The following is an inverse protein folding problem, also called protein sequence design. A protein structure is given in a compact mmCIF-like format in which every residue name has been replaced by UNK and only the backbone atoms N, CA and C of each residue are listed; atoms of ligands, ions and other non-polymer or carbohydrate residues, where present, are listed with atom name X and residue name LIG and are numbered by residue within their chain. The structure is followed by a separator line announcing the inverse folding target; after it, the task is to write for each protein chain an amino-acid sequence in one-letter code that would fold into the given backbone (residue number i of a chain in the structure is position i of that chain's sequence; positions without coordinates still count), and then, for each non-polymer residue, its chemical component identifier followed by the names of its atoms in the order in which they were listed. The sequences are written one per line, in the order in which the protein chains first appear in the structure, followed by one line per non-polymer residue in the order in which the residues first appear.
data_IF_219317825934
#
_entry.id   IF_219317825934
#
_cell.length_a   1.000
_cell.length_b   1.000
_cell.length_c   1.000
_cell.angle_alpha   90.00
_cell.angle_beta   90.00
_cell.angle_gamma   90.00
#
_symmetry.space_group_name_H-M   'P 1'
#
loop_
_entity.id
_entity.type
_entity.pdbx_description
1 polymer ?
#
# COMPACT_ATOMS: atom_id res chain seq x y z
N UNK A 1 10.06 -56.35 24.95
CA UNK A 1 11.53 -56.54 24.08
C UNK A 1 11.94 -55.29 24.04
N UNK A 2 12.99 -55.38 24.45
CA UNK A 2 13.72 -54.33 24.72
C UNK A 2 14.22 -52.95 23.89
N UNK A 3 14.13 -52.10 25.50
CA UNK A 3 14.93 -50.98 25.47
C UNK A 3 16.49 -51.44 25.14
N UNK A 4 17.29 -50.09 24.94
CA UNK A 4 18.49 -50.49 24.54
C UNK A 4 19.44 -49.45 24.93
N UNK A 5 19.72 -48.80 26.20
CA UNK A 5 20.47 -47.68 26.97
C UNK A 5 21.50 -48.59 26.44
N UNK A 6 22.89 -47.42 25.65
CA UNK A 6 24.53 -47.88 25.92
C UNK A 6 24.91 -46.74 25.29
N UNK A 7 26.01 -46.00 25.72
CA UNK A 7 27.03 -46.09 26.78
C UNK A 7 27.72 -44.78 27.17
N UNK A 8 27.74 -44.51 28.53
CA UNK A 8 28.94 -43.53 28.95
C UNK A 8 30.11 -43.55 28.64
N UNK A 9 31.27 -42.41 28.22
CA UNK A 9 32.12 -42.29 28.54
C UNK A 9 32.69 -40.74 29.01
N UNK A 10 33.16 -41.22 30.17
CA UNK A 10 33.91 -39.70 30.90
C UNK A 10 35.25 -40.00 30.65
N UNK A 11 36.02 -39.36 30.04
CA UNK A 11 37.43 -38.33 30.44
C UNK A 11 37.63 -37.30 30.69
N UNK A 12 38.60 -37.09 31.46
CA UNK A 12 38.76 -36.28 32.13
C UNK A 12 39.67 -34.88 32.07
N UNK A 13 40.16 -33.99 32.29
CA UNK A 13 40.43 -32.31 31.71
C UNK A 13 42.02 -32.34 31.02
N UNK A 14 42.01 -31.80 30.20
CA UNK A 14 43.58 -30.97 30.04
C UNK A 14 43.24 -29.73 30.36
N UNK A 15 43.76 -29.07 30.72
CA UNK A 15 44.09 -27.60 31.05
C UNK A 15 45.39 -27.34 30.32
N UNK A 16 45.01 -26.04 29.35
CA UNK A 16 45.93 -25.61 28.71
C UNK A 16 45.58 -24.11 27.73
N UNK A 17 46.64 -23.16 28.93
CA UNK A 17 46.76 -21.59 27.91
C UNK A 17 45.39 -20.84 28.08
N UNK A 18 45.51 -19.85 28.47
CA UNK A 18 45.14 -18.34 28.71
C UNK A 18 45.80 -17.95 27.36
N UNK A 19 44.81 -17.33 26.41
CA UNK A 19 45.28 -16.54 25.25
C UNK A 19 44.02 -15.40 25.00
N UNK A 20 44.29 -14.35 25.92
CA UNK A 20 43.27 -13.34 25.96
C UNK A 20 43.64 -12.58 24.65
N UNK A 21 42.77 -12.87 23.75
CA UNK A 21 42.18 -12.24 22.47
C UNK A 21 41.26 -11.10 22.30
N UNK A 22 41.70 -10.08 22.87
CA UNK A 22 41.04 -8.77 22.94
C UNK A 22 39.99 -8.99 21.73
N UNK A 23 38.82 -9.48 21.83
CA UNK A 23 37.69 -9.17 20.36
C UNK A 23 37.19 -7.71 20.67
N UNK A 24 37.82 -7.22 19.87
CA UNK A 24 37.64 -5.79 19.22
C UNK A 24 36.46 -6.15 18.48
N UNK A 25 35.25 -6.12 19.39
CA UNK A 25 33.92 -5.96 18.46
C UNK A 25 33.94 -4.80 17.77
N UNK A 26 34.68 -4.43 16.85
CA UNK A 26 34.10 -3.43 15.87
C UNK A 26 32.70 -3.68 15.21
N UNK A 27 32.40 -2.27 15.91
CA UNK A 27 31.15 -1.65 15.60
C UNK A 27 30.97 -1.27 14.22
N UNK A 28 29.99 -2.28 13.49
CA UNK A 28 29.92 -2.27 12.56
C UNK A 28 28.83 -1.13 12.47
N UNK A 29 29.09 0.06 11.65
CA UNK A 29 27.97 1.17 11.62
C UNK A 29 26.76 0.52 10.96
N UNK A 30 25.87 0.25 12.05
CA UNK A 30 24.50 0.26 11.33
C UNK A 30 24.30 1.52 10.37
N UNK A 31 23.77 0.41 9.20
CA UNK A 31 23.77 1.26 8.38
C UNK A 31 22.17 1.91 9.10
N UNK A 32 22.09 3.30 9.01
CA UNK A 32 21.06 3.63 8.89
C UNK A 32 19.99 3.44 8.00
N UNK A 33 19.22 2.97 7.67
CA UNK A 33 18.25 2.86 6.32
C UNK A 33 18.05 4.07 6.47
N UNK A 34 18.51 4.66 4.95
CA UNK A 34 18.64 6.06 4.91
C UNK A 34 17.02 6.85 5.17
N UNK A 35 17.06 7.33 6.19
CA UNK A 35 15.36 8.07 6.37
C UNK A 35 15.42 8.85 4.88
N UNK A 36 14.34 9.39 4.85
CA UNK A 36 13.57 10.16 3.27
C UNK A 36 12.89 11.65 4.28
N UNK A 37 13.23 12.76 5.25
CA UNK A 37 12.27 13.39 5.96
C UNK A 37 11.37 14.08 5.14
N UNK A 38 12.34 14.14 3.15
CA UNK A 38 11.03 15.15 2.53
C UNK A 38 9.74 14.22 2.72
N UNK A 39 10.50 13.13 2.25
CA UNK A 39 9.19 11.89 1.87
C UNK A 39 7.80 11.59 3.01
N UNK A 40 8.83 11.93 4.38
CA UNK A 40 8.01 11.70 5.32
C UNK A 40 7.01 13.21 5.73
N UNK A 41 7.33 14.40 5.22
CA UNK A 41 6.60 15.24 5.38
C UNK A 41 5.97 15.88 3.85
N UNK A 42 6.23 15.06 3.12
CA UNK A 42 5.02 14.82 1.51
C UNK A 42 3.68 13.91 1.92
N UNK A 43 4.03 13.13 2.83
CA UNK A 43 2.85 11.84 2.99
C UNK A 43 2.30 12.61 4.18
N UNK A 44 2.93 13.33 4.83
CA UNK A 44 1.95 13.55 6.22
C UNK A 44 1.14 14.92 5.45
N UNK A 45 1.68 15.65 4.57
CA UNK A 45 0.94 16.81 4.29
C UNK A 45 0.10 16.25 3.40
N UNK A 46 0.14 14.99 2.35
CA UNK A 46 -1.52 14.21 1.85
C UNK A 46 -2.28 13.79 2.41
N UNK A 47 -1.66 13.31 2.72
CA UNK A 47 -2.89 12.35 4.23
C UNK A 47 -3.65 13.42 4.89
N UNK A 48 -3.23 14.21 5.45
CA UNK A 48 -4.00 15.60 6.55
C UNK A 48 -4.89 16.33 5.11
N UNK A 49 -4.32 16.54 3.91
CA UNK A 49 -5.68 16.68 3.16
C UNK A 49 -6.06 15.93 2.60
N UNK A 50 -6.17 14.90 2.96
CA UNK A 50 -7.08 13.72 2.26
C UNK A 50 -8.06 13.88 3.24
N UNK A 51 -7.51 13.44 4.82
CA UNK A 51 -8.47 13.38 5.83
C UNK A 51 -9.04 14.22 5.65
N UNK A 52 -8.78 15.84 5.73
CA UNK A 52 -9.81 16.93 5.55
C UNK A 52 -11.17 16.91 4.71
N UNK A 53 -10.62 16.55 3.29
CA UNK A 53 -11.57 16.49 2.53
C UNK A 53 -12.24 14.93 3.16
N UNK A 54 -12.01 14.31 2.94
CA UNK A 54 -13.28 13.12 3.70
C UNK A 54 -13.99 13.53 4.91
N UNK A 55 -13.68 14.06 5.94
CA UNK A 55 -14.19 14.47 6.83
C UNK A 55 -15.19 15.72 6.22
N UNK A 56 -14.72 16.66 5.63
CA UNK A 56 -15.20 17.66 5.92
C UNK A 56 -17.01 17.53 5.22
N UNK A 57 -17.46 17.70 6.44
CA UNK A 57 -19.42 17.79 6.95
C UNK A 57 -20.11 18.88 5.64
N UNK A 58 -19.39 20.07 5.30
CA UNK A 58 -19.78 21.14 4.65
C UNK A 58 -20.00 20.57 3.18
N UNK A 59 -19.03 19.34 2.81
CA UNK A 59 -19.55 19.31 1.29
C UNK A 59 -20.12 17.95 1.55
N UNK A 60 -21.39 17.76 0.33
CA UNK A 60 -21.71 16.69 -0.15
C UNK A 60 -20.77 15.54 -0.52
N UNK A 61 -21.33 14.48 -0.99
CA UNK A 61 -20.84 13.27 -1.72
C UNK A 61 -19.76 13.79 -2.76
N UNK A 62 -20.83 14.46 -3.90
CA UNK A 62 -20.17 14.84 -5.13
C UNK A 62 -18.82 15.86 -5.03
N UNK A 63 -18.92 16.82 -3.63
CA UNK A 63 -17.78 17.62 -3.47
C UNK A 63 -16.50 16.99 -2.88
N UNK A 64 -16.73 16.30 -2.45
CA UNK A 64 -16.10 15.24 -1.56
C UNK A 64 -15.12 14.66 -2.65
N UNK A 65 -15.69 13.94 -3.88
CA UNK A 65 -15.00 13.17 -5.04
C UNK A 65 -14.63 14.31 -5.79
N UNK A 66 -14.92 15.11 -5.45
CA UNK A 66 -14.22 16.31 -6.54
C UNK A 66 -12.91 16.74 -5.85
N UNK A 67 -12.98 17.26 -4.76
CA UNK A 67 -11.72 17.31 -4.13
C UNK A 67 -10.79 16.71 -4.04
N UNK A 68 -11.20 15.23 -3.83
CA UNK A 68 -10.44 14.18 -3.39
C UNK A 68 -9.91 13.73 -5.03
N UNK A 69 -10.43 13.60 -6.47
CA UNK A 69 -9.95 13.53 -7.17
C UNK A 69 -8.84 14.72 -8.03
N UNK A 70 -9.38 16.09 -7.50
CA UNK A 70 -7.87 17.11 -7.39
C UNK A 70 -6.66 16.79 -7.10
N UNK A 71 -6.77 15.90 -5.56
CA UNK A 71 -5.68 16.14 -4.71
C UNK A 71 -4.64 14.77 -5.32
N UNK A 72 -5.35 13.62 -6.05
CA UNK A 72 -5.12 12.32 -6.69
C UNK A 72 -4.05 12.72 -7.28
N UNK A 73 -5.22 13.65 -8.69
CA UNK A 73 -4.47 14.40 -9.77
C UNK A 73 -3.00 14.62 -9.98
N UNK A 74 -2.52 15.46 -8.59
CA UNK A 74 -1.58 16.28 -8.50
C UNK A 74 -0.53 15.21 -7.62
N UNK A 75 -1.12 14.21 -7.00
CA UNK A 75 0.00 13.80 -5.87
C UNK A 75 -0.10 12.30 -6.19
N UNK A 76 -0.76 11.51 -6.81
CA UNK A 76 -0.28 10.43 -7.64
C UNK A 76 -0.40 10.23 -9.21
N UNK A 77 0.79 9.03 -9.62
CA UNK A 77 0.85 8.75 -10.77
C UNK A 77 -0.25 7.81 -11.32
N UNK A 78 -1.40 8.36 -11.59
CA UNK A 78 -2.75 7.69 -11.87
C UNK A 78 -2.22 6.78 -12.85
N UNK A 79 -1.88 6.86 -14.00
CA UNK A 79 -1.83 6.42 -15.62
C UNK A 79 -0.70 5.73 -14.78
N UNK A 80 0.26 5.68 -13.96
CA UNK A 80 1.53 4.28 -13.81
C UNK A 80 0.78 3.32 -13.30
N UNK A 81 -0.34 3.70 -12.02
CA UNK A 81 -0.93 3.28 -11.45
C UNK A 81 -1.83 1.92 -12.45
N UNK A 82 -2.66 3.09 -12.92
CA UNK A 82 -4.01 2.50 -13.91
C UNK A 82 -3.01 1.57 -15.31
N UNK A 83 -2.12 1.54 -15.54
CA UNK A 83 -1.18 0.57 -16.34
C UNK A 83 -0.63 -0.21 -15.40
N UNK A 84 -0.06 -0.23 -14.42
CA UNK A 84 0.37 -1.55 -13.86
C UNK A 84 -0.68 -2.37 -12.94
N UNK A 85 -1.90 -2.28 -12.71
CA UNK A 85 -3.04 -2.91 -12.66
C UNK A 85 -3.75 -3.56 -13.48
N UNK A 86 -3.51 -3.29 -15.27
CA UNK A 86 -3.61 -4.10 -16.33
C UNK A 86 -2.70 -5.17 -16.22
N UNK A 87 -1.39 -5.44 -15.71
CA UNK A 87 -0.56 -6.48 -15.63
C UNK A 87 0.03 -7.00 -17.17
N UNK A 88 -0.38 -8.43 -17.97
CA UNK A 88 -0.23 -8.86 -18.83
C UNK A 88 -1.05 -8.29 -20.05
N UNK A 89 -2.40 -7.97 -19.36
CA UNK A 89 -3.45 -7.18 -20.31
C UNK A 89 -3.31 -5.68 -21.12
N UNK A 90 -2.14 -5.03 -20.11
CA UNK A 90 -1.85 -3.54 -20.25
C UNK A 90 -1.48 -3.75 -22.29
N UNK A 91 -1.78 -4.10 -22.94
CA UNK A 91 -1.32 -4.37 -24.24
C UNK A 91 -2.28 -4.94 -25.51
N UNK A 92 -3.51 -5.06 -24.57
CA UNK A 92 -4.94 -6.11 -24.91
C UNK A 92 -5.60 -4.82 -25.03
N UNK A 93 -6.04 -3.61 -24.91
CA UNK A 93 -7.12 -2.87 -25.16
C UNK A 93 -6.82 -2.42 -26.59
N UNK A 94 -7.87 -1.73 -27.57
CA UNK A 94 -8.07 -0.64 -28.40
C UNK A 94 -7.83 1.01 -28.03
N UNK A 95 -7.66 1.26 -28.88
CA UNK A 95 -7.43 2.67 -28.12
C UNK A 95 -8.42 3.57 -27.65
N UNK A 96 -9.57 3.12 -28.23
CA UNK A 96 -10.72 3.74 -27.65
C UNK A 96 -11.00 2.73 -26.08
N UNK A 97 -10.82 1.19 -26.09
CA UNK A 97 -10.67 0.77 -24.62
C UNK A 97 -10.07 1.59 -23.60
N UNK A 98 -8.91 1.91 -24.17
CA UNK A 98 -7.71 2.19 -23.16
C UNK A 98 -8.36 3.54 -22.86
N UNK A 99 -8.90 4.59 -23.60
CA UNK A 99 -9.47 5.96 -23.59
C UNK A 99 -10.38 5.82 -22.15
N UNK A 100 -11.33 4.64 -22.27
CA UNK A 100 -12.41 4.21 -21.92
C UNK A 100 -11.70 4.02 -20.42
N UNK A 101 -10.84 2.77 -20.26
CA UNK A 101 -10.47 2.05 -19.40
C UNK A 101 -9.72 3.10 -17.95
N UNK A 102 -8.86 3.97 -18.54
CA UNK A 102 -8.11 5.63 -17.97
C UNK A 102 -9.66 6.11 -17.15
N UNK A 103 -10.77 6.69 -17.66
CA UNK A 103 -11.52 7.70 -17.07
C UNK A 103 -12.24 6.63 -15.81
N UNK A 104 -13.02 5.30 -16.24
CA UNK A 104 -13.41 4.54 -15.39
C UNK A 104 -12.46 4.18 -14.13
N UNK A 105 -11.23 3.84 -14.61
CA UNK A 105 -10.15 3.88 -13.25
C UNK A 105 -10.08 5.05 -12.31
N UNK A 106 -9.66 6.02 -13.40
CA UNK A 106 -10.14 7.62 -12.14
C UNK A 106 -11.21 7.50 -11.70
N UNK A 107 -12.14 7.48 -12.09
CA UNK A 107 -13.87 7.19 -11.23
C UNK A 107 -13.40 6.63 -10.43
N UNK A 108 -13.10 4.70 -10.79
CA UNK A 108 -13.16 3.89 -9.97
C UNK A 108 -12.49 4.12 -8.48
N UNK A 109 -11.57 4.63 -8.66
CA UNK A 109 -10.29 4.82 -7.39
C UNK A 109 -10.98 5.98 -6.49
N UNK A 110 -11.52 7.15 -7.26
CA UNK A 110 -12.44 8.02 -6.01
C UNK A 110 -13.43 7.73 -5.43
N UNK A 111 -14.43 7.54 -6.27
CA UNK A 111 -15.81 6.95 -5.81
C UNK A 111 -15.53 5.30 -4.40
N UNK A 112 -15.04 4.79 -4.93
CA UNK A 112 -14.64 4.09 -3.74
C UNK A 112 -13.36 4.20 -2.92
N UNK A 113 -13.00 4.95 -2.92
CA UNK A 113 -12.06 5.48 -1.62
C UNK A 113 -13.04 6.41 -0.79
N UNK A 114 -13.44 7.53 -1.84
CA UNK A 114 -14.50 8.03 -0.65
C UNK A 114 -15.53 7.48 -0.14
N UNK A 115 -15.93 6.70 -0.93
CA UNK A 115 -17.36 5.70 0.22
C UNK A 115 -16.50 5.11 1.32
N UNK A 116 -15.17 4.56 1.18
CA UNK A 116 -14.56 3.64 2.11
C UNK A 116 -14.40 4.42 3.17
N UNK A 117 -13.71 5.47 2.58
CA UNK A 117 -13.25 6.22 4.23
C UNK A 117 -14.58 7.47 4.19
N UNK A 118 -15.26 7.30 4.07
CA UNK A 118 -16.22 8.37 4.70
C UNK A 118 -16.74 8.06 6.32
N UNK A 119 -16.65 7.09 6.41
CA UNK A 119 -17.02 6.70 8.16
C UNK A 119 -15.60 6.73 9.02
N UNK A 120 -14.78 7.61 8.44
CA UNK A 120 -13.17 7.70 9.02
C UNK A 120 -13.45 9.29 9.45
N UNK A 121 -13.45 9.00 10.81
CA UNK A 121 -13.29 10.75 11.75
C UNK A 121 -12.79 11.28 12.28
N UNK A 122 -12.43 10.00 13.24
CA UNK A 122 -11.00 10.42 14.62
C UNK A 122 -9.94 9.62 14.65
N UNK A 123 -9.02 9.25 13.39
CA UNK A 123 -8.20 8.42 13.36
C UNK A 123 -7.18 9.66 13.17
N UNK A 124 -5.95 9.49 14.04
CA UNK A 124 -4.60 9.80 13.80
C UNK A 124 -3.75 9.29 13.07
N UNK A 125 -3.64 9.85 11.92
CA UNK A 125 -1.79 9.10 11.23
C UNK A 125 -0.73 9.72 11.61
N UNK A 126 0.01 9.01 12.23
CA UNK A 126 2.00 8.88 12.52
C UNK A 126 2.40 8.61 11.57
N UNK A 127 3.41 9.55 11.44
CA UNK A 127 4.46 8.94 10.38
C UNK A 127 5.27 8.26 11.38
N UNK A 128 6.07 6.68 11.08
CA UNK A 128 6.48 6.06 12.17
C UNK A 128 7.85 5.80 11.61
N UNK A 129 8.58 6.14 9.95
CA UNK A 129 9.59 6.43 9.76
C UNK A 129 9.58 6.08 8.10
N UNK A 130 10.55 6.06 7.43
CA UNK A 130 11.08 6.00 5.99
C UNK A 130 12.56 5.54 5.88
N UNK A 131 12.25 4.35 4.18
CA UNK A 131 13.42 4.22 3.60
C UNK A 131 13.54 4.63 2.26
N UNK A 132 14.04 4.93 1.71
CA UNK A 132 14.99 4.91 0.29
C UNK A 132 14.93 3.63 -0.20
N UNK A 133 14.64 3.43 -1.36
CA UNK A 133 14.29 2.30 -2.30
C UNK A 133 15.22 2.69 -3.42
N UNK A 134 16.67 2.55 -3.49
CA UNK A 134 17.39 3.19 -4.75
C UNK A 134 17.27 4.37 -4.79
N UNK A 135 17.36 4.75 -5.43
CA UNK A 135 17.65 6.69 -5.95
C UNK A 135 16.44 7.03 -6.20
N UNK A 136 15.17 6.24 -7.36
CA UNK A 136 14.41 6.80 -7.33
C UNK A 136 12.92 6.51 -6.78
N UNK A 137 12.82 6.14 -5.61
CA UNK A 137 11.44 5.80 -4.81
C UNK A 137 11.76 5.44 -3.33
N UNK A 138 10.56 6.00 -2.43
CA UNK A 138 10.73 5.54 -1.21
C UNK A 138 10.21 5.22 -0.82
N UNK A 139 9.87 4.71 0.70
CA UNK A 139 8.89 3.88 1.32
C UNK A 139 8.70 4.17 2.73
N UNK A 140 7.35 5.47 2.50
CA UNK A 140 7.37 5.97 4.24
C UNK A 140 6.27 4.91 5.25
N UNK A 141 6.53 4.48 6.41
CA UNK A 141 5.53 3.74 6.95
C UNK A 141 4.96 4.38 8.05
N UNK A 142 3.46 4.41 8.30
CA UNK A 142 2.87 5.08 9.02
C UNK A 142 2.03 4.24 10.01
N UNK A 143 1.28 4.87 11.27
CA UNK A 143 0.36 4.17 11.84
C UNK A 143 -1.06 4.81 11.93
N UNK A 144 -2.44 4.27 11.65
CA UNK A 144 -3.08 5.13 12.31
C UNK A 144 -4.02 4.70 13.19
N UNK A 145 -4.07 5.70 14.53
CA UNK A 145 -4.14 5.37 15.89
C UNK A 145 -5.22 5.90 15.98
N UNK A 146 -6.39 4.67 16.65
CA UNK A 146 -7.66 5.07 16.69
C UNK A 146 -8.44 5.62 18.22
N UNK A 147 -9.34 6.46 18.43
CA UNK A 147 -9.32 6.84 19.25
C UNK A 147 -10.02 6.21 20.44
N UNK A 148 -10.81 5.01 19.83
CA UNK A 148 -11.78 3.82 20.50
C UNK A 148 -11.03 2.38 21.14
N UNK A 149 -9.94 2.87 20.98
CA UNK A 149 -8.83 1.81 21.65
C UNK A 149 -8.45 0.80 20.91
N UNK A 150 -9.05 0.62 19.42
CA UNK A 150 -8.77 -0.54 18.47
C UNK A 150 -6.83 -0.78 18.19
N UNK A 151 -6.79 -1.35 17.64
CA UNK A 151 -5.19 -1.66 17.48
C UNK A 151 -4.94 -0.43 15.94
N UNK A 152 -3.77 -0.29 16.39
CA UNK A 152 -3.08 0.55 15.51
C UNK A 152 -3.08 0.17 13.61
N UNK A 153 -3.61 0.45 12.66
CA UNK A 153 -3.60 -0.15 11.45
C UNK A 153 -2.26 0.52 10.21
N UNK A 154 -1.45 -0.38 10.56
CA UNK A 154 -0.27 -0.24 9.77
C UNK A 154 -0.26 0.04 8.50
N UNK A 155 0.30 1.28 8.04
CA UNK A 155 0.58 1.57 6.62
C UNK A 155 1.97 1.87 5.65
N UNK A 156 2.00 1.51 4.57
CA UNK A 156 3.23 1.51 3.89
C UNK A 156 3.09 2.81 2.78
N UNK A 157 3.63 3.37 2.87
CA UNK A 157 3.64 4.53 1.27
C UNK A 157 4.72 4.14 0.71
N UNK A 158 4.10 3.39 -0.86
CA UNK A 158 5.30 3.75 -2.04
C UNK A 158 5.07 5.15 -2.48
N UNK A 159 6.54 5.60 -2.77
CA UNK A 159 6.88 6.93 -3.45
C UNK A 159 7.44 6.64 -4.39
N UNK A 160 7.24 7.48 -6.15
CA UNK A 160 8.22 7.48 -6.80
C UNK A 160 8.87 9.37 -6.79
N UNK A 161 10.10 8.88 -6.93
CA UNK A 161 10.66 10.43 -6.82
C UNK A 161 10.57 11.13 -8.50
N UNK A 162 9.80 12.31 -8.50
CA UNK A 162 9.56 13.02 -9.89
C UNK A 162 9.87 14.09 -9.86
N UNK A 163 10.41 14.50 -11.12
CA UNK A 163 11.06 15.79 -10.88
C UNK A 163 11.38 16.97 -9.35
N UNK A 164 11.98 16.05 -8.83
CA UNK A 164 12.49 16.66 -7.54
C UNK A 164 11.27 16.69 -6.60
N UNK A 165 10.31 16.35 -6.61
CA UNK A 165 9.24 15.80 -5.26
C UNK A 165 8.84 14.34 -5.18
N UNK A 166 7.62 14.17 -5.29
CA UNK A 166 7.03 12.47 -4.81
C UNK A 166 5.88 12.41 -5.47
N UNK A 167 5.51 11.66 -5.97
CA UNK A 167 3.94 10.62 -6.29
C UNK A 167 3.74 9.57 -5.63
N UNK A 168 2.82 9.29 -5.20
CA UNK A 168 2.55 8.15 -4.66
C UNK A 168 2.05 7.21 -5.79
N UNK A 169 2.60 5.96 -5.70
CA UNK A 169 2.39 4.33 -6.40
C UNK A 169 1.73 3.67 -5.94
N UNK A 170 1.39 3.36 -4.88
CA UNK A 170 1.18 2.45 -3.77
C UNK A 170 0.83 2.30 -2.35
N UNK A 171 -0.24 2.07 -1.76
CA UNK A 171 -0.30 2.00 -0.44
C UNK A 171 -0.03 0.38 0.08
N UNK A 172 0.12 -0.09 1.22
CA UNK A 172 0.25 -0.77 1.82
C UNK A 172 -0.61 -0.93 3.51
N UNK A 173 -1.39 -1.70 3.02
CA UNK A 173 -2.63 -2.00 4.32
C UNK A 173 -2.34 -3.22 5.40
N UNK A 174 -1.94 -3.52 6.81
CA UNK A 174 -1.88 -4.39 7.00
C UNK A 174 -1.73 -5.77 6.08
N UNK A 175 -0.03 -5.62 5.30
CA UNK A 175 0.35 -6.03 4.20
C UNK A 175 0.32 -6.44 2.94
N UNK A 176 -1.23 -5.95 3.00
CA UNK A 176 -1.65 -5.80 1.65
C UNK A 176 -1.68 -4.28 0.66
N UNK A 177 -0.35 -5.07 -0.56
CA UNK A 177 -0.34 -4.09 -1.38
C UNK A 177 -1.63 -3.05 -2.51
N UNK A 178 -2.36 -2.32 -2.53
CA UNK A 178 -3.81 -2.04 -2.74
C UNK A 178 -3.59 -1.97 -4.70
N UNK A 179 -2.76 -1.51 -5.28
CA UNK A 179 -2.59 -1.61 -6.74
C UNK A 179 -2.21 -3.28 -6.73
N UNK A 180 -1.61 -4.18 -6.11
CA UNK A 180 -1.02 -5.14 -6.63
C UNK A 180 -2.35 -5.96 -6.44
N UNK A 181 -2.94 -5.72 -5.47
CA UNK A 181 -4.62 -6.71 -5.12
C UNK A 181 -5.46 -6.46 -6.27
N UNK A 182 -5.61 -4.78 -6.89
CA UNK A 182 -6.40 -4.69 -7.73
C UNK A 182 -6.03 -5.12 -8.91
N UNK A 183 -4.73 -5.09 -9.50
CA UNK A 183 -4.10 -5.90 -10.40
C UNK A 183 -4.63 -7.64 -10.08
N UNK A 184 -4.83 -8.43 -9.59
CA UNK A 184 -4.84 -9.32 -9.22
C UNK A 184 -6.37 -9.60 -9.59
N UNK A 185 -7.24 -8.99 -8.83
CA UNK A 185 -8.94 -8.49 -9.26
C UNK A 185 -9.25 -8.36 -10.35
N UNK A 186 -8.25 -7.54 -11.49
CA UNK A 186 -8.68 -7.02 -12.80
C UNK A 186 -8.14 -7.95 -13.91
N UNK A 187 -6.86 -8.95 -13.83
CA UNK A 187 -6.37 -9.52 -14.42
C UNK A 187 -7.23 -11.11 -14.52
N UNK A 188 -8.11 -11.47 -13.44
CA UNK A 188 -9.06 -12.36 -12.73
C UNK A 188 -10.38 -12.14 -13.98
N UNK A 189 -10.59 -11.10 -13.47
CA UNK A 189 -11.77 -10.56 -14.70
C UNK A 189 -11.70 -11.01 -15.95
N UNK A 190 -10.62 -10.54 -16.69
CA UNK A 190 -10.28 -10.66 -18.07
C UNK A 190 -9.69 -12.31 -17.99
N UNK A 191 -9.14 -12.75 -17.46
CA UNK A 191 -9.34 -14.09 -17.44
C UNK A 191 -10.77 -14.96 -17.77
N UNK A 192 -11.05 -14.57 -16.59
CA UNK A 192 -12.65 -15.42 -16.31
C UNK A 192 -13.71 -15.01 -17.32
N UNK A 193 -13.08 -14.06 -18.72
CA UNK A 193 -13.74 -13.56 -19.76
C UNK A 193 -13.39 -13.84 -20.71
N UNK A 194 -12.65 -14.76 -20.89
CA UNK A 194 -11.75 -15.58 -22.02
C UNK A 194 -10.84 -14.26 -22.28
N UNK A 195 -10.02 -13.69 -21.83
CA UNK A 195 -9.24 -12.23 -22.17
C UNK A 195 -10.19 -11.28 -23.07
N UNK A 196 -10.76 -10.63 -22.69
CA UNK A 196 -12.29 -10.26 -22.96
C UNK A 196 -11.93 -8.48 -22.50
N UNK A 197 -11.65 -7.79 -22.77
CA UNK A 197 -11.35 -6.34 -22.01
C UNK A 197 -12.40 -5.58 -21.84
N UNK A 198 -13.27 -5.73 -22.67
CA UNK A 198 -14.77 -5.32 -22.09
C UNK A 198 -15.13 -5.54 -21.04
N UNK A 199 -15.07 -7.21 -20.62
CA UNK A 199 -15.42 -7.25 -19.41
C UNK A 199 -14.67 -6.56 -17.94
N UNK A 200 -13.48 -6.29 -18.21
CA UNK A 200 -12.67 -5.14 -17.52
C UNK A 200 -13.73 -3.79 -17.13
N UNK A 201 -14.53 -3.34 -18.20
CA UNK A 201 -14.78 -1.95 -18.64
C UNK A 201 -15.94 -1.89 -17.86
N UNK A 202 -16.81 -3.16 -18.15
CA UNK A 202 -18.41 -3.56 -17.32
C UNK A 202 -18.34 -3.58 -15.92
N UNK A 203 -17.08 -4.91 -15.69
CA UNK A 203 -16.70 -4.35 -14.10
C UNK A 203 -16.62 -3.11 -13.21
N UNK A 204 -15.90 -2.29 -13.66
CA UNK A 204 -15.07 -1.15 -13.51
C UNK A 204 -16.68 0.00 -13.12
N UNK A 205 -17.16 -0.15 -14.33
CA UNK A 205 -18.69 0.37 -14.22
C UNK A 205 -19.54 -0.24 -13.30
N UNK A 206 -20.08 -1.37 -13.08
CA UNK A 206 -20.50 -1.77 -12.04
C UNK A 206 -20.01 -1.32 -10.16
N UNK A 207 -18.47 -1.53 -10.37
CA UNK A 207 -18.00 -1.30 -8.83
C UNK A 207 -18.42 0.65 -8.97
N UNK A 208 -18.13 1.44 -10.13
CA UNK A 208 -18.40 2.40 -9.47
C UNK A 208 -19.99 2.78 -9.34
N UNK A 209 -20.95 1.87 -10.02
CA UNK A 209 -22.67 2.33 -9.66
C UNK A 209 -22.60 1.75 -8.70
N UNK A 210 -22.30 0.30 -7.98
CA UNK A 210 -22.32 -0.08 -6.16
C UNK A 210 -21.28 0.78 -5.26
N UNK A 211 -20.40 1.58 -5.40
CA UNK A 211 -20.09 2.44 -4.95
C UNK A 211 -20.42 4.29 -4.70
N UNK A 212 -21.30 4.49 -5.50
CA UNK A 212 -22.23 5.50 -6.02
C UNK A 212 -23.88 4.89 -4.93
N UNK A 213 -23.75 3.67 -4.73
CA UNK A 213 -25.46 3.17 -3.68
C UNK A 213 -24.60 2.97 -2.30
N UNK A 214 -23.34 3.16 -2.50
CA UNK A 214 -22.81 3.11 -0.54
C UNK A 214 -22.57 1.48 -0.38
N UNK A 215 -22.26 0.69 -1.20
CA UNK A 215 -21.59 -0.72 -1.75
C UNK A 215 -20.65 -0.96 -2.05
N UNK A 216 -19.64 -1.39 -1.13
CA UNK A 216 -17.96 -1.15 -1.77
C UNK A 216 -17.69 -2.67 -1.96
N UNK A 217 -16.76 -2.66 -2.52
CA UNK A 217 -15.99 -3.65 -3.43
C UNK A 217 -15.75 -5.47 -2.31
N UNK A 218 -16.10 -5.94 -2.82
CA UNK A 218 -15.89 -7.34 -2.04
C UNK A 218 -14.35 -7.31 -2.26
N UNK A 219 -13.38 -7.29 -1.30
CA UNK A 219 -11.73 -7.26 -1.51
C UNK A 219 -11.14 -7.97 -0.50
N UNK A 220 -10.19 -8.61 -0.04
CA UNK A 220 -9.36 -9.31 0.77
C UNK A 220 -9.20 -7.99 1.75
N UNK A 221 -9.14 -7.12 1.25
CA UNK A 221 -8.62 -5.59 2.46
C UNK A 221 -9.82 -5.24 3.39
N UNK A 222 -11.24 -5.91 2.84
CA UNK A 222 -12.34 -5.42 3.45
C UNK A 222 -12.47 -6.54 4.93
N UNK A 223 -12.07 -7.97 4.74
CA UNK A 223 -11.63 -8.63 5.63
C UNK A 223 -11.26 -7.93 7.05
N UNK A 224 -10.00 -6.88 6.83
CA UNK A 224 -9.56 -6.43 8.15
C UNK A 224 -10.00 -5.24 8.77
N UNK A 225 -11.23 -5.35 8.51
CA UNK A 225 -12.11 -3.94 9.20
C UNK A 225 -12.78 -4.87 10.64
#
# INVERSE_FOLDING_TARGET
MSRLNFMRSAFAPVAFCVALLASTVGSLPAQAANADPAAEAWVSNVSQQAIKIISDKSLDRTGREAQFAALLGTNADMQRIAAFCLGQFLRTPTPDQKNEYIKLFDNFVVKVYVTRLSDYHDEKLVITGSQLKGDTQALVQSQINFTNGREPVKVTWWLLKKDGGYKLFDVNVVGVWLAQEQRSAFTSVINNHGGDFTALLDHLKQQIADAENGKLPTTAATTAQ
#
